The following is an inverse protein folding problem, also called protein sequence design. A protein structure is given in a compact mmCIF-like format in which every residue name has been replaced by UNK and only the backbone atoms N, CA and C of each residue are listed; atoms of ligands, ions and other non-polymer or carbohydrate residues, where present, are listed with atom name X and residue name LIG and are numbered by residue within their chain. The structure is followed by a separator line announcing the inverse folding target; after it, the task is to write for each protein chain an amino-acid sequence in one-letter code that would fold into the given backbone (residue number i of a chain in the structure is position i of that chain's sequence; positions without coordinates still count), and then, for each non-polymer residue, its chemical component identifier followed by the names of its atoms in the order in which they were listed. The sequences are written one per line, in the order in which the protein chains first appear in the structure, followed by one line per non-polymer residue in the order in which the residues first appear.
data_IF_429362894725
#
_entry.id   IF_429362894725
#
_cell.length_a   1.000
_cell.length_b   1.000
_cell.length_c   1.000
_cell.angle_alpha   90.00
_cell.angle_beta   90.00
_cell.angle_gamma   90.00
#
_symmetry.space_group_name_H-M   'P 1'
#
loop_
_entity.id
_entity.type
_entity.pdbx_description
1 polymer ?
#
# COMPACT_ATOMS: atom_id res chain seq x y z
N UNK A 1 7.65 6.37 -1.32
CA UNK A 1 7.75 5.79 -0.13
C UNK A 1 6.58 5.40 0.34
N UNK A 2 6.52 4.25 1.55
CA UNK A 2 5.56 3.81 2.25
C UNK A 2 5.28 4.15 3.69
N UNK A 3 3.97 4.53 4.01
CA UNK A 3 4.00 5.39 5.57
C UNK A 3 3.54 3.71 6.12
N UNK A 4 4.16 4.17 7.42
CA UNK A 4 3.86 2.98 8.75
C UNK A 4 2.66 3.61 9.59
N UNK A 5 1.21 2.26 9.44
CA UNK A 5 0.57 3.37 10.18
C UNK A 5 0.16 1.87 11.81
N UNK A 6 -0.39 2.37 12.60
CA UNK A 6 -0.86 1.38 13.67
C UNK A 6 -2.59 1.08 13.51
N UNK A 7 -3.35 0.03 13.52
CA UNK A 7 -4.55 0.43 13.26
C UNK A 7 -5.10 -0.89 14.23
N UNK A 8 -6.30 -0.39 15.45
CA UNK A 8 -6.33 -1.29 16.11
C UNK A 8 -5.10 -2.20 16.93
N UNK A 9 -3.87 -1.80 17.07
CA UNK A 9 -2.93 -2.50 17.79
C UNK A 9 -1.78 -3.64 16.71
N UNK A 10 -2.20 -3.30 15.41
CA UNK A 10 -2.01 -4.02 14.45
C UNK A 10 -0.83 -2.67 13.78
N UNK A 11 0.24 -2.92 12.71
CA UNK A 11 1.19 -2.19 12.06
C UNK A 11 0.80 -2.67 11.01
N UNK A 12 0.18 -1.47 10.04
CA UNK A 12 -0.08 -1.64 8.76
C UNK A 12 0.83 -0.69 7.44
N UNK A 13 1.08 -1.08 6.35
CA UNK A 13 1.35 -0.34 5.22
C UNK A 13 1.04 0.56 4.54
N UNK A 14 0.29 1.76 4.35
CA UNK A 14 0.25 2.45 3.62
C UNK A 14 1.19 2.91 1.94
N UNK A 15 0.50 3.14 0.84
CA UNK A 15 1.38 3.77 -0.69
C UNK A 15 1.08 5.22 -0.07
N UNK A 16 1.86 5.97 -0.22
CA UNK A 16 1.65 7.35 -0.17
C UNK A 16 1.22 8.07 -1.71
N UNK A 17 1.29 7.31 -2.74
CA UNK A 17 0.33 7.42 -4.21
C UNK A 17 -1.03 7.31 -4.31
N UNK A 18 -1.44 6.47 -3.78
CA UNK A 18 -2.83 5.74 -3.52
C UNK A 18 -3.39 5.72 -2.53
N UNK A 19 -3.03 6.04 -1.46
CA UNK A 19 -3.89 5.62 -0.46
C UNK A 19 -4.35 4.36 0.61
N UNK A 20 -4.12 3.58 -0.64
CA UNK A 20 -4.51 2.02 -0.17
C UNK A 20 -3.03 1.46 1.16
N UNK A 21 -3.68 0.66 2.27
CA UNK A 21 -3.11 0.09 3.30
C UNK A 21 -3.01 -1.27 3.13
N UNK A 22 -1.66 -1.70 3.46
CA UNK A 22 -1.72 -3.21 3.83
C UNK A 22 -0.72 -3.63 4.34
N UNK A 23 -1.54 -5.28 4.98
CA UNK A 23 -0.46 -5.72 6.10
C UNK A 23 1.30 -5.70 6.02
N UNK A 24 1.45 -6.45 4.81
CA UNK A 24 2.65 -6.82 4.60
C UNK A 24 3.70 -5.49 3.95
N UNK A 25 5.21 -5.30 4.39
CA UNK A 25 5.41 -4.15 3.72
C UNK A 25 5.90 -4.13 2.25
N UNK A 26 6.07 -5.09 2.00
CA UNK A 26 6.12 -5.87 0.40
C UNK A 26 5.32 -5.37 -0.58
N UNK A 27 4.20 -5.49 -0.01
CA UNK A 27 2.72 -5.21 -0.86
C UNK A 27 2.77 -3.74 -0.97
N UNK A 28 3.04 -3.39 0.11
CA UNK A 28 2.81 -1.82 0.56
C UNK A 28 4.13 -0.84 -0.66
N UNK A 29 5.02 -1.73 -0.68
CA UNK A 29 6.53 -1.23 -1.38
C UNK A 29 6.59 -1.45 -2.89
N UNK A 30 5.20 -2.83 -3.46
CA UNK A 30 5.22 -3.11 -4.79
C UNK A 30 4.27 -1.86 -5.08
N UNK A 31 3.60 -1.72 -4.47
CA UNK A 31 2.22 -0.52 -4.92
C UNK A 31 2.44 0.63 -4.74
N UNK A 32 3.64 1.28 -3.96
CA UNK A 32 4.31 2.33 -4.14
C UNK A 32 5.33 2.32 -5.89
N UNK A 33 6.09 1.33 -5.82
CA UNK A 33 6.82 1.21 -6.94
C UNK A 33 6.11 1.33 -7.99
N UNK A 34 5.20 0.71 -8.29
CA UNK A 34 3.96 0.18 -9.00
C UNK A 34 3.16 1.76 -9.75
N UNK A 35 2.99 2.46 -8.42
CA UNK A 35 2.00 3.73 -8.69
C UNK A 35 3.12 4.42 -9.20
N UNK A 36 4.09 4.65 -9.14
CA UNK A 36 5.59 5.69 -9.14
C UNK A 36 5.69 5.04 -10.84
N UNK A 37 5.73 4.41 -11.15
CA UNK A 37 6.18 3.59 -12.71
C UNK A 37 5.32 3.77 -13.57
N UNK A 38 4.04 4.14 -13.19
CA UNK A 38 2.52 3.34 -14.30
C UNK A 38 2.02 4.76 -14.07
N UNK A 39 2.16 5.40 -13.11
CA UNK A 39 1.26 6.53 -12.86
C UNK A 39 -0.56 6.11 -12.83
N UNK A 40 -0.72 4.72 -12.33
CA UNK A 40 -2.01 4.01 -11.93
C UNK A 40 -1.90 2.99 -10.93
N UNK A 41 -2.56 2.58 -10.30
CA UNK A 41 -3.27 1.57 -9.34
C UNK A 41 -2.63 0.03 -10.00
N UNK A 42 -2.07 -0.87 -9.69
CA UNK A 42 -1.74 -2.51 -10.64
C UNK A 42 -3.63 -3.01 -9.59
N UNK A 43 -4.21 -2.95 -10.29
CA UNK A 43 -5.33 -3.93 -9.53
C UNK A 43 -5.48 -5.25 -8.84
N UNK A 44 -4.13 -6.14 -9.54
CA UNK A 44 -3.81 -7.19 -8.62
C UNK A 44 -3.41 -6.73 -7.15
N UNK A 45 -2.32 -5.33 -7.18
CA UNK A 45 -1.87 -5.25 -5.53
C UNK A 45 -3.01 -4.64 -4.74
N UNK A 46 -3.87 -3.73 -5.56
CA UNK A 46 -4.82 -3.01 -4.74
C UNK A 46 -6.12 -4.18 -4.13
N UNK A 47 -5.91 -5.76 -4.48
CA UNK A 47 -7.05 -6.82 -4.43
C UNK A 47 -6.33 -7.20 -2.86
N UNK A 48 -4.97 -6.78 -2.80
CA UNK A 48 -4.90 -7.54 -1.01
C UNK A 48 -4.63 -5.93 -0.30
N UNK A 49 -5.33 -5.47 -0.47
CA UNK A 49 -5.61 -3.92 0.29
C UNK A 49 -7.01 -4.13 1.67
N UNK A 50 -6.72 -3.93 2.81
CA UNK A 50 -7.01 -3.99 3.80
C UNK A 50 -7.77 -2.94 4.37
N UNK A 51 -6.83 -1.35 3.87
CA UNK A 51 -7.59 0.05 4.23
C UNK A 51 -7.20 0.73 2.36
N UNK A 52 -8.67 1.82 2.64
CA UNK A 52 -8.74 2.85 1.56
C UNK A 52 -8.76 4.55 2.44
#
# INVERSE_FOLDING_TARGET
MVQEQYRKGKKYYFCEKCGFGYQESNTAHECEDYCGKNNKCSRDITSNALFR
#
